data_IF_889639485311
#
_entry.id   IF_889639485311
#
_cell.length_a   1.000
_cell.length_b   1.000
_cell.length_c   1.000
_cell.angle_alpha   90.00
_cell.angle_beta   90.00
_cell.angle_gamma   90.00
#
_symmetry.space_group_name_H-M   'P 1'
#
loop_
_entity.id
_entity.type
_entity.pdbx_description
1 polymer ?
#
# COMPACT_ATOMS: atom_id res chain seq x y z
N UNK A 1 17.52 35.12 2.59
CA UNK A 1 16.92 34.41 1.32
C UNK A 1 16.37 33.65 1.56
N UNK A 2 14.51 33.37 0.94
CA UNK A 2 13.64 32.46 1.58
C UNK A 2 13.87 31.28 1.14
N UNK A 3 14.07 30.20 1.65
CA UNK A 3 13.65 28.77 1.40
C UNK A 3 11.80 28.61 1.56
N UNK A 4 11.61 29.10 1.48
CA UNK A 4 9.81 28.59 1.78
C UNK A 4 9.11 27.74 0.36
N UNK A 5 8.37 26.85 0.76
CA UNK A 5 7.41 26.05 -0.36
C UNK A 5 7.49 27.09 -1.74
N UNK A 6 7.76 26.46 -2.74
CA UNK A 6 7.34 27.22 -4.40
C UNK A 6 6.77 25.83 -5.16
N UNK A 7 5.59 26.19 -5.93
CA UNK A 7 5.43 25.21 -6.84
C UNK A 7 6.97 24.28 -7.68
N UNK A 8 6.81 23.11 -7.62
CA UNK A 8 7.97 22.48 -7.82
C UNK A 8 8.75 22.31 -7.13
N UNK A 9 9.01 23.16 -5.77
CA UNK A 9 10.03 23.24 -4.83
C UNK A 9 10.14 21.68 -4.19
N UNK A 10 11.08 20.55 -4.02
CA UNK A 10 11.29 19.56 -3.42
C UNK A 10 11.87 18.61 -4.37
N UNK A 11 11.78 17.40 -3.68
CA UNK A 11 11.79 16.04 -4.30
C UNK A 11 10.55 15.72 -5.27
N UNK A 12 10.74 15.32 -6.63
CA UNK A 12 8.86 14.67 -7.16
C UNK A 12 8.69 13.46 -6.31
N UNK A 13 7.61 13.61 -6.68
CA UNK A 13 6.88 12.63 -5.82
C UNK A 13 6.97 11.05 -6.64
N UNK A 14 7.30 9.81 -5.67
CA UNK A 14 7.57 8.91 -6.77
C UNK A 14 9.40 8.64 -6.83
N UNK A 15 9.91 9.59 -6.97
CA UNK A 15 11.31 9.36 -7.39
C UNK A 15 11.68 8.62 -6.15
N UNK A 16 12.82 7.43 -6.99
CA UNK A 16 13.57 7.04 -5.99
C UNK A 16 14.77 7.91 -5.24
N UNK A 17 15.29 7.13 -3.96
CA UNK A 17 16.17 7.96 -3.08
C UNK A 17 17.69 7.60 -4.09
N UNK A 18 18.20 9.18 -4.11
CA UNK A 18 20.14 8.81 -4.65
C UNK A 18 20.68 7.31 -4.79
N UNK A 19 20.50 6.63 -3.30
CA UNK A 19 21.22 5.69 -2.64
C UNK A 19 20.51 4.57 -3.49
N UNK A 20 19.11 4.62 -3.36
CA UNK A 20 18.16 3.01 -4.20
C UNK A 20 18.47 3.11 -5.77
N UNK A 21 18.63 4.24 -6.41
CA UNK A 21 18.83 4.85 -7.98
C UNK A 21 20.58 3.93 -8.22
N UNK A 22 21.54 4.58 -7.40
CA UNK A 22 22.67 4.23 -8.04
C UNK A 22 23.32 2.38 -7.50
N UNK A 23 22.34 1.84 -6.75
CA UNK A 23 22.62 0.51 -6.17
C UNK A 23 21.95 -0.16 -7.46
N UNK A 24 20.60 0.51 -8.06
CA UNK A 24 19.93 -0.09 -8.87
C UNK A 24 20.95 -0.66 -10.65
N UNK A 25 21.84 1.03 -10.60
CA UNK A 25 22.49 1.04 -11.76
C UNK A 25 23.69 0.33 -11.58
N UNK A 26 24.20 0.26 -10.33
CA UNK A 26 25.07 -0.95 -10.25
C UNK A 26 25.06 -2.19 -10.39
N UNK A 27 24.28 -2.78 -10.06
CA UNK A 27 23.55 -3.83 -10.68
C UNK A 27 23.17 -4.17 -11.73
N UNK A 28 22.54 -3.25 -12.36
CA UNK A 28 22.37 -3.63 -13.73
C UNK A 28 23.56 -4.01 -14.77
N UNK A 29 24.55 -2.65 -14.31
CA UNK A 29 25.80 -2.26 -15.11
C UNK A 29 26.66 -4.09 -14.76
N UNK A 30 26.78 -4.70 -13.58
CA UNK A 30 27.43 -5.91 -13.61
C UNK A 30 27.23 -6.88 -14.70
N UNK A 31 26.09 -6.67 -15.23
CA UNK A 31 25.73 -7.77 -16.03
C UNK A 31 24.60 -8.49 -15.76
N UNK A 32 24.11 -9.16 -14.17
CA UNK A 32 23.85 -10.02 -13.98
C UNK A 32 22.86 -9.44 -12.56
N UNK A 33 21.66 -9.50 -13.14
CA UNK A 33 20.56 -9.19 -12.25
C UNK A 33 21.01 -10.07 -10.92
N UNK A 34 20.33 -10.12 -9.53
CA UNK A 34 19.92 -10.97 -8.89
C UNK A 34 18.58 -11.68 -9.35
N UNK A 35 17.60 -10.96 -9.94
CA UNK A 35 16.61 -12.04 -10.73
C UNK A 35 16.94 -12.64 -11.81
N UNK A 36 17.77 -12.26 -12.39
CA UNK A 36 18.51 -13.18 -13.88
C UNK A 36 19.07 -14.21 -13.45
N UNK A 37 19.99 -14.25 -12.22
CA UNK A 37 20.53 -15.05 -11.56
C UNK A 37 19.55 -16.32 -11.04
N UNK A 38 18.55 -15.74 -10.20
CA UNK A 38 17.84 -17.00 -9.81
C UNK A 38 16.64 -17.31 -10.87
N UNK A 39 16.73 -16.78 -11.69
CA UNK A 39 15.98 -17.53 -13.13
C UNK A 39 16.80 -18.09 -14.10
N UNK A 40 18.34 -18.23 -13.95
CA UNK A 40 19.08 -19.13 -14.52
C UNK A 40 19.21 -20.48 -13.76
N UNK A 41 19.26 -20.51 -12.51
CA UNK A 41 19.55 -21.66 -11.71
C UNK A 41 17.87 -22.54 -11.70
N UNK A 42 17.01 -22.05 -11.80
CA UNK A 42 15.56 -22.47 -11.72
C UNK A 42 15.20 -23.32 -12.93
N UNK A 43 15.78 -22.51 -14.35
CA UNK A 43 15.42 -23.13 -15.15
C UNK A 43 17.22 -24.22 -15.74
N UNK A 44 17.87 -24.19 -14.75
CA UNK A 44 19.07 -25.33 -15.61
C UNK A 44 18.58 -26.67 -14.96
N UNK A 45 18.02 -27.73 -15.87
CA UNK A 45 17.98 -29.44 -15.69
C UNK A 45 18.88 -29.82 -15.03
N UNK A 46 20.41 -29.67 -15.02
CA UNK A 46 21.50 -30.34 -14.11
C UNK A 46 21.51 -29.62 -12.74
N UNK A 47 20.82 -28.57 -12.09
CA UNK A 47 20.57 -28.24 -10.75
C UNK A 47 19.49 -29.01 -9.72
N UNK A 48 19.74 -29.71 -9.04
CA UNK A 48 18.71 -30.50 -7.87
C UNK A 48 17.48 -29.55 -7.64
N UNK A 49 16.23 -30.46 -7.77
CA UNK A 49 15.20 -29.64 -7.69
C UNK A 49 14.40 -28.85 -6.20
N UNK A 50 15.26 -29.27 -5.40
CA UNK A 50 14.80 -28.47 -4.09
C UNK A 50 15.66 -27.04 -4.67
N UNK A 51 16.82 -26.94 -5.06
CA UNK A 51 17.28 -25.66 -5.48
C UNK A 51 16.65 -25.21 -6.49
N UNK A 52 16.22 -25.50 -7.23
CA UNK A 52 15.21 -25.16 -8.22
C UNK A 52 14.27 -24.37 -7.89
N UNK A 53 13.27 -24.99 -6.90
CA UNK A 53 12.46 -24.84 -6.03
C UNK A 53 12.75 -23.56 -5.10
N UNK A 54 13.61 -23.65 -4.97
CA UNK A 54 14.27 -22.49 -3.64
C UNK A 54 14.32 -20.62 -4.83
N UNK A 55 15.42 -21.25 -5.89
CA UNK A 55 15.24 -20.30 -6.49
C UNK A 55 14.06 -19.82 -7.09
N UNK A 56 13.02 -20.61 -7.80
CA UNK A 56 11.45 -20.21 -7.77
C UNK A 56 10.86 -19.06 -7.30
N UNK A 57 10.60 -19.47 -5.87
CA UNK A 57 10.09 -19.24 -4.47
C UNK A 57 10.79 -17.49 -4.95
N UNK A 58 11.95 -17.38 -4.76
CA UNK A 58 12.85 -16.33 -4.71
C UNK A 58 12.96 -15.36 -5.66
N UNK A 59 12.65 -16.18 -6.96
CA UNK A 59 12.16 -15.08 -7.90
C UNK A 59 10.36 -14.65 -8.02
N UNK A 60 9.74 -15.41 -7.25
CA UNK A 60 7.95 -14.85 -7.29
C UNK A 60 7.61 -13.93 -7.17
N UNK A 61 7.93 -12.99 -6.08
CA UNK A 61 7.30 -11.71 -5.71
C UNK A 61 7.83 -10.59 -6.80
N UNK A 62 8.86 -10.76 -7.62
CA UNK A 62 9.39 -9.68 -8.59
C UNK A 62 8.70 -10.35 -9.57
N UNK A 63 7.89 -11.23 -10.21
CA UNK A 63 7.44 -11.97 -11.57
C UNK A 63 5.83 -11.46 -11.06
N UNK A 64 5.52 -12.42 -9.42
CA UNK A 64 3.97 -12.08 -9.29
C UNK A 64 3.65 -11.38 -8.23
N UNK A 65 3.34 -10.23 -8.51
CA UNK A 65 3.17 -9.37 -7.33
C UNK A 65 2.34 -9.83 -5.99
N UNK A 66 2.91 -10.01 -4.80
CA UNK A 66 1.79 -10.52 -3.93
C UNK A 66 0.43 -9.75 -3.21
N UNK A 67 -0.26 -9.49 -3.04
CA UNK A 67 -1.33 -9.34 -2.18
C UNK A 67 -0.88 -9.15 -1.12
N UNK A 68 -0.81 -7.36 -1.37
CA UNK A 68 -0.30 -6.17 -0.28
C UNK A 68 -1.23 -6.37 0.97
N UNK A 69 -0.27 -6.51 2.33
CA UNK A 69 -1.18 -6.25 3.45
C UNK A 69 -1.30 -5.38 4.04
N UNK A 70 -2.76 -5.30 3.90
CA UNK A 70 -3.32 -3.43 4.01
C UNK A 70 -3.66 -3.88 5.86
N UNK A 71 -2.70 -3.01 6.66
CA UNK A 71 -2.95 -2.84 8.52
C UNK A 71 -4.28 -2.20 8.34
N UNK A 72 -5.66 -2.21 8.50
CA UNK A 72 -6.49 -1.10 8.96
C UNK A 72 -5.74 -0.79 10.25
N UNK A 73 -5.68 0.76 10.07
CA UNK A 73 -5.21 1.12 12.01
C UNK A 73 -6.71 1.53 11.92
N UNK A 74 -7.46 0.69 12.44
CA UNK A 74 -8.93 0.67 13.14
C UNK A 74 -9.26 1.87 14.04
N UNK A 75 -8.66 3.52 13.72
CA UNK A 75 -9.20 4.57 13.90
C UNK A 75 -11.20 4.26 13.58
N UNK A 76 -12.00 3.40 13.44
CA UNK A 76 -12.90 3.60 13.43
C UNK A 76 -13.74 4.47 14.40
N UNK A 77 -13.95 5.63 13.53
CA UNK A 77 -14.45 6.64 14.52
C UNK A 77 -15.44 6.38 15.58
N UNK A 78 -15.16 7.30 16.74
CA UNK A 78 -16.22 6.74 18.16
C UNK A 78 -17.32 6.73 17.86
N UNK A 79 -18.03 5.94 17.60
CA UNK A 79 -19.51 6.01 17.73
C UNK A 79 -19.87 4.46 17.83
N UNK A 80 -19.88 4.73 18.72
CA UNK A 80 -20.69 2.94 19.30
C UNK A 80 -21.70 2.64 19.22
N UNK A 81 -22.37 1.76 19.05
CA UNK A 81 -23.54 1.28 18.72
C UNK A 81 -24.84 2.17 19.30
N UNK A 82 -24.44 2.49 20.50
CA UNK A 82 -25.29 3.28 21.47
C UNK A 82 -25.22 4.81 21.02
N UNK A 83 -24.44 5.19 20.61
CA UNK A 83 -24.29 6.66 20.07
C UNK A 83 -25.27 6.87 18.92
N UNK A 84 -25.24 5.58 18.11
CA UNK A 84 -25.76 6.13 16.65
C UNK A 84 -26.88 5.89 17.28
N UNK A 85 -27.71 5.27 17.91
CA UNK A 85 -28.94 5.02 18.60
C UNK A 85 -29.84 5.90 19.47
N UNK A 86 -29.33 6.97 19.96
CA UNK A 86 -29.17 7.91 20.64
C UNK A 86 -29.43 9.00 19.13
N UNK A 87 -28.44 9.34 18.81
CA UNK A 87 -28.46 10.25 17.50
C UNK A 87 -29.85 9.75 16.61
N UNK A 88 -29.94 8.87 16.19
CA UNK A 88 -31.26 7.91 15.51
C UNK A 88 -32.67 8.46 16.28
N UNK A 89 -32.58 8.27 17.89
CA UNK A 89 -33.78 8.78 18.45
C UNK A 89 -34.36 10.05 18.64
N UNK A 90 -32.98 10.77 18.67
CA UNK A 90 -32.94 12.61 18.14
C UNK A 90 -33.72 12.97 17.23
N UNK A 91 -32.92 12.43 15.92
CA UNK A 91 -33.56 13.01 14.85
C UNK A 91 -35.30 12.39 14.42
N UNK A 92 -35.50 11.35 15.01
CA UNK A 92 -37.02 10.84 15.45
C UNK A 92 -38.03 11.85 16.16
N UNK A 93 -37.46 11.88 17.30
CA UNK A 93 -38.13 12.83 17.85
C UNK A 93 -38.37 14.76 17.37
N UNK A 94 -37.32 14.98 16.59
CA UNK A 94 -37.37 15.94 15.27
C UNK A 94 -38.17 16.30 14.75
N UNK A 95 -38.26 14.35 14.04
CA UNK A 95 -39.24 14.45 12.99
C UNK A 95 -40.56 14.44 13.16
N UNK A 96 -40.64 14.07 14.42
CA UNK A 96 -42.29 14.20 15.21
C UNK A 96 -42.67 15.17 15.61
N UNK A 97 -41.76 16.26 15.83
CA UNK A 97 -42.33 17.60 16.51
C UNK A 97 -42.68 18.60 15.38
N UNK A 98 -41.93 18.33 14.02
CA UNK A 98 -41.93 18.91 12.85
C UNK A 98 -43.58 18.92 12.43
N UNK A 99 -43.91 17.21 12.49
CA UNK A 99 -45.28 16.99 11.91
C UNK A 99 -46.60 17.61 13.23
N UNK A 100 -46.28 17.56 14.28
CA UNK A 100 -47.34 18.04 14.93
C UNK A 100 -47.33 19.76 14.66
N UNK A 101 -46.31 20.45 14.36
CA UNK A 101 -45.98 21.76 14.52
C UNK A 101 -47.04 22.36 13.39
N UNK A 102 -46.90 21.32 12.00
CA UNK A 102 -47.86 21.37 10.65
C UNK A 102 -49.06 21.41 11.02
N UNK A 103 -49.26 20.59 11.80
CA UNK A 103 -51.16 20.62 12.01
C UNK A 103 -51.33 21.31 12.77
N UNK A 104 -51.50 22.34 13.39
CA UNK A 104 -51.78 23.61 14.08
C UNK A 104 -52.29 24.27 13.58
#
# INVERSE_FOLDING_TARGET
MRGGKREGAGRPEGSPNKATAARQQEIADSGMTPLDYLLSVMRDPDEGQDTRLEAAKAAAPYVHPKLASIQHAGTVGFMTHEDWLDELDKLDGARTDYHNRIRG
#
